data_IF_181289039816
#
_entry.id   IF_181289039816
#
_cell.length_a   1.000
_cell.length_b   1.000
_cell.length_c   1.000
_cell.angle_alpha   90.00
_cell.angle_beta   90.00
_cell.angle_gamma   90.00
#
_symmetry.space_group_name_H-M   'P 1'
#
loop_
_entity.id
_entity.type
_entity.pdbx_description
1 polymer ?
#
# COMPACT_ATOMS: atom_id res chain seq x y z
N UNK A 1 11.18 17.69 39.16
CA UNK A 1 9.65 18.35 39.13
C UNK A 1 9.27 18.94 37.94
N UNK A 2 10.34 19.91 37.96
CA UNK A 2 10.55 21.25 36.30
C UNK A 2 10.55 20.73 35.64
N UNK A 3 10.98 19.47 34.78
CA UNK A 3 10.85 18.72 33.77
C UNK A 3 9.48 18.26 33.60
N UNK A 4 8.79 17.96 34.34
CA UNK A 4 7.20 17.32 34.34
C UNK A 4 6.38 18.64 33.88
N UNK A 5 6.13 19.78 34.36
CA UNK A 5 5.87 20.59 34.35
C UNK A 5 6.30 21.25 32.86
N UNK A 6 7.36 21.23 32.30
CA UNK A 6 7.61 22.14 31.10
C UNK A 6 6.97 20.69 29.82
N UNK A 7 6.57 20.05 29.98
CA UNK A 7 6.27 18.69 29.51
C UNK A 7 4.72 18.69 29.36
N UNK A 8 4.30 19.19 30.44
CA UNK A 8 3.22 19.47 30.53
C UNK A 8 1.96 20.45 29.60
N UNK A 9 3.20 21.64 29.84
CA UNK A 9 2.70 23.28 29.09
C UNK A 9 2.95 22.35 27.78
N UNK A 10 4.03 22.18 27.50
CA UNK A 10 4.79 21.69 25.93
C UNK A 10 3.39 20.85 25.16
N UNK A 11 2.78 20.11 26.39
CA UNK A 11 1.95 19.58 25.26
C UNK A 11 0.58 20.13 25.73
N UNK A 12 0.49 21.04 26.24
CA UNK A 12 -0.63 21.99 26.09
C UNK A 12 -0.79 23.31 24.78
N UNK A 13 0.47 23.50 24.98
CA UNK A 13 0.10 24.57 23.58
C UNK A 13 0.59 23.33 21.93
N UNK A 14 0.74 22.35 22.44
CA UNK A 14 1.11 21.69 21.25
C UNK A 14 0.62 19.87 20.83
N UNK A 15 -0.52 20.12 21.15
CA UNK A 15 -1.43 18.51 21.59
C UNK A 15 -1.25 17.72 20.37
N UNK A 16 -1.42 16.67 20.73
CA UNK A 16 -0.79 15.09 19.39
C UNK A 16 -1.97 15.24 18.94
N UNK A 17 -2.22 15.88 17.33
CA UNK A 17 -3.16 15.65 17.12
C UNK A 17 -3.45 14.36 16.01
N UNK A 18 -4.62 13.84 15.93
CA UNK A 18 -4.81 12.76 15.13
C UNK A 18 -4.38 12.71 13.49
N UNK A 19 -3.70 12.03 12.70
CA UNK A 19 -3.49 12.12 11.93
C UNK A 19 -4.36 12.04 10.54
N UNK A 20 -5.53 11.35 11.12
CA UNK A 20 -6.53 11.28 10.51
C UNK A 20 -7.55 12.19 10.27
N UNK A 21 -8.36 13.07 11.70
CA UNK A 21 -9.21 13.49 11.63
C UNK A 21 -8.99 14.80 12.43
N UNK A 22 -7.28 15.15 13.04
CA UNK A 22 -7.28 16.04 13.84
C UNK A 22 -7.39 16.16 14.86
N UNK A 23 -8.48 15.16 15.63
CA UNK A 23 -9.01 15.18 16.83
C UNK A 23 -7.35 15.06 18.26
N UNK A 24 -8.08 15.77 18.76
CA UNK A 24 -6.52 15.81 20.23
C UNK A 24 -6.53 14.30 20.82
N UNK A 25 -4.98 14.21 21.23
CA UNK A 25 -5.02 13.31 22.11
C UNK A 25 -4.17 11.91 21.81
N UNK A 26 -4.34 11.49 20.34
CA UNK A 26 -3.53 10.44 20.07
C UNK A 26 -3.31 10.44 18.75
N UNK A 27 -2.84 9.96 18.15
CA UNK A 27 -1.76 10.00 16.84
C UNK A 27 -2.49 9.69 16.18
N UNK A 28 -3.72 7.99 16.22
CA UNK A 28 -4.31 7.97 15.33
C UNK A 28 -5.69 7.09 16.54
N UNK A 29 -6.62 8.01 16.66
CA UNK A 29 -7.72 7.60 17.23
C UNK A 29 -8.52 6.53 16.78
N UNK A 30 -9.58 6.16 17.67
CA UNK A 30 -10.46 4.68 17.80
C UNK A 30 -10.95 4.70 16.56
N UNK A 31 -11.72 6.14 16.49
CA UNK A 31 -12.58 6.51 15.50
C UNK A 31 -12.03 6.34 13.78
N UNK A 32 -10.90 7.00 13.42
CA UNK A 32 -10.08 6.90 12.63
C UNK A 32 -9.53 4.93 12.15
N UNK A 33 -9.22 4.50 13.30
CA UNK A 33 -8.68 3.19 13.26
C UNK A 33 -10.05 2.38 12.59
N UNK A 34 -11.32 3.10 13.02
CA UNK A 34 -12.40 1.64 12.36
C UNK A 34 -12.70 1.92 11.22
N UNK A 35 -12.64 3.42 10.67
CA UNK A 35 -12.88 3.92 9.54
C UNK A 35 -11.43 3.36 8.46
N UNK A 36 -10.32 3.09 8.90
CA UNK A 36 -8.65 2.36 8.32
C UNK A 36 -8.89 0.94 8.69
N UNK A 37 -9.84 0.10 8.14
CA UNK A 37 -10.11 -1.12 8.36
C UNK A 37 -9.62 -1.50 6.99
N UNK A 38 -8.42 -2.49 7.00
CA UNK A 38 -7.97 -3.03 5.38
C UNK A 38 -9.11 -3.50 4.79
N UNK A 39 -9.14 -3.48 3.60
CA UNK A 39 -10.16 -4.32 3.22
C UNK A 39 -10.17 -5.82 2.79
N UNK A 40 -10.90 -6.69 3.33
CA UNK A 40 -10.10 -8.35 3.05
C UNK A 40 -10.83 -8.69 1.71
N UNK A 41 -10.35 -8.29 0.44
CA UNK A 41 -9.91 -8.85 -0.13
C UNK A 41 -9.35 -10.46 -0.71
N UNK A 42 -9.38 -11.48 -1.02
CA UNK A 42 -9.22 -12.32 -1.53
C UNK A 42 -8.39 -11.90 -3.22
N UNK A 43 -7.51 -11.93 -2.88
CA UNK A 43 -6.77 -11.32 -4.04
C UNK A 43 -7.00 -11.51 -5.71
N UNK A 44 -7.73 -10.53 -6.01
CA UNK A 44 -8.24 -10.47 -7.62
C UNK A 44 -7.08 -10.78 -8.31
N UNK A 45 -7.78 -10.95 -9.66
CA UNK A 45 -7.04 -10.72 -11.09
C UNK A 45 -7.35 -9.58 -11.38
N UNK A 46 -6.41 -9.12 -11.88
CA UNK A 46 -6.57 -7.19 -12.45
C UNK A 46 -7.63 -7.19 -12.98
N UNK A 47 -8.30 -8.28 -14.09
CA UNK A 47 -9.51 -8.08 -14.87
C UNK A 47 -11.06 -7.86 -13.46
N UNK A 48 -10.93 -9.02 -12.95
CA UNK A 48 -12.08 -9.10 -12.05
C UNK A 48 -11.76 -8.26 -11.03
N UNK A 49 -10.80 -7.51 -10.39
CA UNK A 49 -9.85 -6.08 -10.07
C UNK A 49 -11.19 -4.66 -10.33
N UNK A 50 -10.78 -4.48 -11.58
CA UNK A 50 -11.33 -3.34 -12.95
C UNK A 50 -12.98 -3.32 -13.13
N UNK A 51 -13.50 -4.37 -12.75
CA UNK A 51 -14.83 -4.93 -13.38
C UNK A 51 -15.91 -5.01 -12.09
N UNK A 52 -15.49 -5.77 -10.99
CA UNK A 52 -16.17 -6.03 -10.07
C UNK A 52 -16.33 -5.02 -8.25
N UNK A 53 -17.42 -4.26 -8.05
CA UNK A 53 -17.19 -3.31 -6.68
C UNK A 53 -16.47 -4.25 -5.66
N UNK A 54 -16.14 -3.86 -4.85
CA UNK A 54 -15.31 -4.34 -3.67
C UNK A 54 -15.88 -4.98 -2.87
N UNK A 55 -17.33 -5.80 -2.31
CA UNK A 55 -17.57 -6.51 -2.35
C UNK A 55 -18.28 -7.45 -2.83
N UNK A 56 -17.72 -7.35 -4.49
CA UNK A 56 -17.95 -8.37 -5.27
C UNK A 56 -17.46 -9.88 -5.02
N UNK A 57 -17.79 -10.67 -4.72
CA UNK A 57 -17.75 -11.86 -4.77
C UNK A 57 -17.37 -13.15 -5.88
N UNK A 58 -17.96 -12.66 -6.97
CA UNK A 58 -18.01 -13.16 -8.37
C UNK A 58 -16.47 -12.79 -8.59
N UNK A 59 -15.83 -14.19 -9.34
CA UNK A 59 -14.47 -14.16 -9.90
C UNK A 59 -14.16 -14.61 -11.46
N UNK A 60 -13.27 -14.27 -12.06
CA UNK A 60 -13.46 -15.03 -13.05
C UNK A 60 -12.41 -16.19 -13.22
N UNK A 61 -12.43 -16.99 -14.35
CA UNK A 61 -11.42 -18.42 -14.14
C UNK A 61 -10.19 -17.96 -14.24
N UNK A 62 -9.78 -16.37 -14.53
CA UNK A 62 -8.43 -16.18 -14.27
C UNK A 62 -7.68 -15.72 -13.01
N UNK A 63 -9.02 -15.78 -11.91
CA UNK A 63 -9.02 -15.67 -10.64
C UNK A 63 -8.21 -16.96 -9.77
N UNK A 64 -8.60 -17.58 -10.61
CA UNK A 64 -8.12 -19.50 -9.79
C UNK A 64 -6.61 -19.02 -9.93
N UNK A 65 -6.15 -20.18 -9.00
CA UNK A 65 -5.06 -20.07 -8.06
C UNK A 65 -3.60 -20.37 -9.23
N UNK A 66 -3.75 -20.25 -10.36
CA UNK A 66 -2.74 -20.41 -11.66
C UNK A 66 -2.06 -19.22 -11.95
N UNK A 67 -2.26 -18.04 -11.48
CA UNK A 67 -1.98 -17.16 -12.44
C UNK A 67 -0.92 -16.09 -11.50
N UNK A 68 0.23 -15.93 -12.39
CA UNK A 68 1.55 -15.24 -12.13
C UNK A 68 1.69 -13.80 -11.29
N UNK A 69 0.03 -13.18 -11.46
CA UNK A 69 -0.11 -12.12 -10.89
C UNK A 69 -1.68 -12.14 -9.64
N UNK A 70 -1.31 -11.21 -9.05
CA UNK A 70 -2.10 -10.76 -7.63
C UNK A 70 -2.46 -9.60 -7.60
N UNK A 71 -3.78 -8.89 -7.38
CA UNK A 71 -3.74 -7.00 -7.21
C UNK A 71 -4.47 -7.04 -5.73
N UNK A 72 -3.81 -5.85 -4.95
CA UNK A 72 -4.60 -5.93 -3.43
C UNK A 72 -4.85 -4.34 -3.50
N UNK A 73 -5.65 -4.11 -3.08
CA UNK A 73 -6.17 -2.67 -3.03
C UNK A 73 -6.58 -2.68 -1.02
N UNK A 74 -5.89 -1.48 -0.32
CA UNK A 74 -5.70 -2.04 1.12
C UNK A 74 -7.14 -0.93 1.62
N UNK A 75 -7.09 0.27 1.24
CA UNK A 75 -8.19 1.17 1.83
C UNK A 75 -8.83 1.81 0.76
N UNK A 76 -9.93 2.29 1.59
CA UNK A 76 -11.00 3.13 0.59
C UNK A 76 -10.22 4.36 0.96
N UNK A 77 -10.40 5.65 -0.36
CA UNK A 77 -10.16 6.87 0.29
C UNK A 77 -10.46 7.70 0.75
N UNK A 78 -10.84 7.52 1.69
CA UNK A 78 -11.77 8.60 3.09
C UNK A 78 -10.56 9.48 3.30
N UNK A 79 -11.28 10.58 3.80
CA UNK A 79 -11.07 11.76 4.23
C UNK A 79 -9.96 11.49 4.88
N UNK A 80 -9.87 11.10 6.19
CA UNK A 80 -9.69 10.49 6.99
C UNK A 80 -8.10 9.36 6.66
N UNK A 81 -8.11 8.93 5.67
CA UNK A 81 -7.47 8.02 5.20
C UNK A 81 -6.52 8.71 4.11
N UNK A 82 -6.72 10.06 3.14
CA UNK A 82 -6.29 10.03 2.43
C UNK A 82 -5.30 11.10 3.31
N UNK A 83 -6.10 12.04 4.65
CA UNK A 83 -5.39 13.17 5.15
C UNK A 83 -3.97 12.04 5.63
N UNK A 84 -4.36 11.47 6.51
CA UNK A 84 -3.18 10.23 6.89
C UNK A 84 -1.77 10.28 5.78
N UNK A 85 -2.54 9.41 4.75
CA UNK A 85 -1.34 9.09 3.86
C UNK A 85 -0.66 11.02 2.72
N UNK A 86 -1.13 11.76 3.51
CA UNK A 86 -0.94 13.21 3.69
C UNK A 86 0.54 13.61 4.20
N UNK A 87 0.12 12.92 5.61
CA UNK A 87 0.78 12.67 6.72
C UNK A 87 2.70 11.78 6.50
N UNK A 88 2.30 10.67 5.63
CA UNK A 88 3.01 9.82 5.76
C UNK A 88 3.79 10.25 4.12
N UNK A 89 3.35 11.10 3.01
CA UNK A 89 4.09 12.05 2.20
C UNK A 89 4.86 12.91 3.23
N UNK A 90 4.44 13.80 3.89
CA UNK A 90 5.48 14.43 4.77
C UNK A 90 6.02 13.97 5.75
N UNK A 91 6.80 12.49 5.42
CA UNK A 91 7.61 11.77 5.96
C UNK A 91 7.14 11.39 7.96
N UNK A 92 5.92 11.72 8.27
CA UNK A 92 5.74 11.34 9.23
C UNK A 92 5.97 9.83 9.34
N UNK A 93 6.89 9.14 10.49
CA UNK A 93 7.49 7.89 10.53
C UNK A 93 5.92 7.27 11.13
N UNK A 94 5.20 7.33 11.67
CA UNK A 94 4.09 6.82 12.45
C UNK A 94 3.26 6.56 11.28
N UNK A 95 2.40 7.38 10.01
CA UNK A 95 2.05 7.53 9.03
C UNK A 95 2.15 6.45 8.18
N UNK A 96 3.56 6.67 7.97
CA UNK A 96 4.52 5.44 6.94
C UNK A 96 4.10 3.66 7.96
N UNK A 97 4.38 3.96 9.27
CA UNK A 97 4.30 2.85 9.81
C UNK A 97 2.76 2.28 10.04
N UNK A 98 2.34 2.85 9.63
CA UNK A 98 0.46 2.17 9.85
C UNK A 98 0.07 1.72 8.34
N UNK A 99 0.68 2.30 7.22
CA UNK A 99 0.51 1.86 5.89
C UNK A 99 1.60 0.85 5.32
N UNK A 100 2.71 0.91 5.66
CA UNK A 100 3.40 -0.66 5.83
C UNK A 100 2.93 -1.69 6.73
N UNK A 101 2.81 -1.37 8.04
CA UNK A 101 2.33 -2.55 8.74
C UNK A 101 0.71 -3.15 8.17
N UNK A 102 -0.17 -2.44 7.07
CA UNK A 102 -0.95 -2.90 6.35
C UNK A 102 -0.75 -3.63 5.27
N UNK A 103 0.62 -3.47 4.62
CA UNK A 103 1.01 -4.42 3.06
C UNK A 103 1.40 -5.52 4.00
N UNK A 104 2.37 -5.47 5.48
CA UNK A 104 3.12 -6.74 5.90
C UNK A 104 1.64 -7.78 6.07
N UNK A 105 0.76 -7.04 6.96
CA UNK A 105 -0.78 -7.97 7.43
C UNK A 105 -1.48 -8.76 6.06
N UNK A 106 -1.43 -8.19 4.83
CA UNK A 106 -1.79 -8.68 3.48
C UNK A 106 -0.82 -9.59 2.85
N UNK A 107 0.52 -9.65 2.85
CA UNK A 107 1.22 -10.48 2.84
C UNK A 107 1.16 -11.81 3.46
N UNK A 108 1.31 -11.35 4.94
CA UNK A 108 0.83 -12.68 5.82
C UNK A 108 -0.78 -13.47 5.69
N UNK A 109 -1.42 -12.78 5.14
CA UNK A 109 -2.80 -13.35 5.34
C UNK A 109 -3.16 -13.81 3.64
N UNK A 110 -2.27 -13.58 2.59
CA UNK A 110 -2.12 -14.18 1.76
C UNK A 110 -0.53 -15.58 1.47
N UNK A 111 0.08 -15.72 2.85
CA UNK A 111 1.28 -16.72 2.77
C UNK A 111 2.63 -16.35 2.11
N UNK A 112 2.68 -14.73 1.26
CA UNK A 112 3.07 -14.65 0.31
C UNK A 112 4.41 -13.63 0.64
N UNK A 113 5.78 -13.78 0.35
CA UNK A 113 7.16 -12.97 1.24
C UNK A 113 7.48 -13.03 -0.29
N UNK A 114 7.36 -11.23 -0.77
CA UNK A 114 7.90 -11.08 -1.85
C UNK A 114 9.64 -11.00 -1.91
N UNK A 115 10.34 -11.28 -2.73
CA UNK A 115 11.78 -11.24 -2.80
C UNK A 115 12.50 -9.85 -2.91
N UNK A 116 11.46 -9.02 -3.67
CA UNK A 116 11.74 -7.58 -4.09
C UNK A 116 10.77 -6.59 -3.86
N UNK A 117 10.67 -5.48 -3.70
CA UNK A 117 9.73 -4.66 -3.58
C UNK A 117 10.33 -3.45 -4.82
N UNK A 118 9.61 -3.29 -5.67
CA UNK A 118 9.30 -2.12 -6.56
C UNK A 118 8.82 -1.39 -6.25
N UNK A 119 8.61 -0.09 -5.99
CA UNK A 119 8.36 1.63 -5.80
C UNK A 119 7.99 1.95 -6.97
N UNK A 120 7.17 2.44 -7.81
CA UNK A 120 6.70 3.52 -8.73
C UNK A 120 7.10 4.62 -8.18
N UNK A 121 8.00 5.15 -8.86
CA UNK A 121 8.77 6.84 -8.78
C UNK A 121 7.59 7.84 -9.03
N UNK A 122 7.18 8.97 -8.45
CA UNK A 122 6.05 9.41 -8.33
C UNK A 122 4.63 8.76 -7.94
N UNK A 123 4.34 7.70 -8.22
CA UNK A 123 2.99 7.41 -7.63
C UNK A 123 3.03 6.72 -6.20
N UNK A 124 4.06 6.63 -5.69
CA UNK A 124 4.38 6.42 -3.80
C UNK A 124 5.68 6.60 -3.56
N UNK A 125 5.51 7.10 -2.25
CA UNK A 125 6.81 7.53 -1.14
C UNK A 125 7.96 6.32 -0.93
N UNK A 126 9.36 6.92 -1.54
CA UNK A 126 10.16 6.17 -1.41
C UNK A 126 10.48 5.07 0.17
N UNK A 127 9.82 6.08 1.26
CA UNK A 127 9.88 5.82 2.38
C UNK A 127 9.26 4.75 2.56
N UNK A 128 8.05 4.80 2.24
CA UNK A 128 7.37 3.22 2.19
C UNK A 128 8.11 2.35 2.08
N UNK A 129 8.72 1.62 0.58
CA UNK A 129 9.63 0.69 0.61
C UNK A 129 10.73 0.50 1.56
N UNK A 130 11.57 1.62 1.44
CA UNK A 130 12.85 1.92 3.23
C UNK A 130 12.03 1.59 4.21
N UNK A 131 10.78 2.13 5.01
CA UNK A 131 10.21 1.74 5.83
C UNK A 131 10.27 0.22 5.67
N UNK A 132 9.69 -0.78 4.77
CA UNK A 132 8.98 -2.27 4.37
C UNK A 132 10.30 -2.69 4.61
N UNK A 133 11.63 -2.21 4.22
CA UNK A 133 12.89 -2.92 3.79
C UNK A 133 13.05 -2.82 5.40
N UNK A 134 13.12 -1.77 6.02
CA UNK A 134 13.72 -1.91 7.80
C UNK A 134 13.12 -3.01 8.65
N UNK A 135 11.74 -3.41 7.57
CA UNK A 135 11.12 -3.94 9.37
C UNK A 135 11.15 -5.82 8.45
N UNK A 136 11.42 -5.92 7.47
CA UNK A 136 11.13 -7.12 6.21
C UNK A 136 12.75 -8.00 6.06
N UNK A 137 13.94 -7.07 5.92
CA UNK A 137 14.93 -7.01 5.02
C UNK A 137 15.05 -7.05 3.60
N UNK A 138 13.57 -7.13 2.92
CA UNK A 138 13.66 -7.64 1.51
C UNK A 138 14.50 -6.34 0.96
N UNK A 139 14.86 -6.15 -0.07
CA UNK A 139 15.49 -5.04 -0.96
C UNK A 139 14.41 -4.52 -1.60
N UNK A 140 15.27 -3.23 -1.96
CA UNK A 140 13.72 -2.56 -2.85
C UNK A 140 14.97 -1.88 -3.82
N UNK A 141 13.71 -0.85 -4.66
CA UNK A 141 13.89 -0.82 -5.99
C UNK A 141 13.23 0.67 -6.70
N UNK A 142 13.56 1.46 -7.01
CA UNK A 142 12.57 2.53 -7.25
C UNK A 142 12.69 2.28 -8.63
N UNK A 143 11.59 2.88 -9.85
CA UNK A 143 11.26 2.30 -11.24
C UNK A 143 10.43 3.46 -11.38
N UNK A 144 11.10 3.82 -12.80
CA UNK A 144 10.04 5.00 -13.70
C UNK A 144 9.25 4.04 -14.18
N UNK A 145 7.93 4.22 -14.60
CA UNK A 145 6.93 3.47 -15.08
C UNK A 145 7.55 3.84 -17.20
N UNK A 146 8.31 2.57 -17.25
CA UNK A 146 9.19 2.78 -18.45
C UNK A 146 9.49 1.41 -18.95
N UNK A 147 8.80 0.59 -19.99
CA UNK A 147 8.82 -0.46 -20.61
C UNK A 147 10.33 -1.46 -20.06
N UNK A 148 11.41 -0.79 -20.69
CA UNK A 148 13.14 -1.00 -20.37
C UNK A 148 13.67 -1.24 -19.29
N UNK A 149 13.31 -0.11 -18.05
CA UNK A 149 13.46 -0.06 -16.97
C UNK A 149 12.62 -1.55 -15.88
N UNK A 150 10.76 -1.63 -16.54
CA UNK A 150 10.76 -2.63 -15.94
C UNK A 150 11.46 -4.01 -16.07
N UNK A 151 11.98 -4.17 -17.43
CA UNK A 151 12.57 -5.63 -18.20
C UNK A 151 13.83 -5.64 -17.05
N UNK A 152 15.07 -4.15 -16.98
CA UNK A 152 16.15 -4.46 -16.33
C UNK A 152 15.83 -4.44 -14.52
N UNK A 153 14.86 -4.22 -14.35
CA UNK A 153 14.40 -4.24 -12.68
C UNK A 153 14.45 -5.59 -12.61
N UNK A 154 13.74 -6.63 -13.12
CA UNK A 154 13.46 -7.95 -12.80
C UNK A 154 14.39 -8.93 -13.48
N UNK A 155 15.51 -8.84 -14.47
CA UNK A 155 16.24 -9.33 -15.07
C UNK A 155 17.08 -10.03 -14.17
N UNK A 156 17.52 -9.80 -12.87
CA UNK A 156 18.28 -10.48 -12.28
C UNK A 156 17.33 -11.49 -11.05
N UNK A 157 16.29 -11.81 -11.16
CA UNK A 157 15.27 -12.30 -10.05
C UNK A 157 14.58 -13.11 -10.78
N UNK A 158 16.28 -14.39 -10.45
CA UNK A 158 15.45 -15.22 -11.09
C UNK A 158 14.31 -16.58 -10.82
N UNK A 159 14.07 -16.09 -8.93
CA UNK A 159 12.90 -17.16 -8.62
C UNK A 159 12.52 -15.88 -7.69
N UNK A 160 10.72 -16.36 -7.14
CA UNK A 160 9.96 -16.16 -6.16
C UNK A 160 9.29 -14.62 -6.67
N UNK A 161 8.20 -14.43 -5.78
CA UNK A 161 7.07 -13.21 -6.24
C UNK A 161 7.96 -11.45 -6.05
N UNK A 162 7.73 -10.68 -6.53
CA UNK A 162 7.80 -9.32 -6.89
C UNK A 162 6.81 -8.39 -6.38
N UNK A 163 6.92 -7.54 -5.48
CA UNK A 163 5.56 -6.58 -4.94
C UNK A 163 5.90 -5.27 -5.81
N UNK A 164 4.87 -4.94 -5.88
CA UNK A 164 4.74 -3.66 -6.59
C UNK A 164 3.42 -2.70 -5.93
N UNK A 165 4.44 -1.72 -5.49
CA UNK A 165 3.52 -0.53 -4.40
C UNK A 165 3.19 0.32 -5.54
N UNK A 166 2.11 1.00 -5.57
CA UNK A 166 1.18 2.80 -6.11
C UNK A 166 0.56 2.72 -5.09
N UNK A 167 0.15 4.13 -4.97
CA UNK A 167 -0.90 4.63 -4.03
C UNK A 167 -2.36 4.57 -4.59
N UNK A 168 -2.58 4.34 -5.97
CA UNK A 168 -3.96 3.78 -6.60
C UNK A 168 -3.40 3.10 -7.79
N UNK A 169 -4.27 2.02 -8.37
CA UNK A 169 -4.41 0.92 -9.14
C UNK A 169 -3.65 1.32 -10.21
N UNK A 170 -2.97 0.29 -10.83
CA UNK A 170 -2.10 0.63 -12.27
C UNK A 170 -3.21 0.77 -13.20
N UNK A 171 -2.84 1.05 -14.78
CA UNK A 171 -4.11 1.26 -15.45
C UNK A 171 -3.71 -0.08 -16.16
N UNK A 172 -4.74 -0.45 -16.49
CA UNK A 172 -4.57 -1.67 -17.65
C UNK A 172 -3.69 -1.83 -18.54
N UNK A 173 -3.12 -0.56 -19.13
CA UNK A 173 -1.94 -0.73 -20.07
C UNK A 173 -0.69 -1.20 -19.50
N UNK A 174 -0.75 -0.54 -18.17
CA UNK A 174 0.58 -0.74 -17.12
C UNK A 174 0.40 -2.49 -16.90
N UNK A 175 -0.41 -2.83 -16.32
CA UNK A 175 -0.98 -4.08 -15.43
C UNK A 175 -0.66 -5.08 -16.69
N UNK A 176 -0.87 -4.92 -17.89
CA UNK A 176 -0.41 -5.86 -19.43
C UNK A 176 0.88 -6.21 -20.00
N UNK A 177 1.12 -4.51 -19.46
CA UNK A 177 2.97 -4.35 -19.72
C UNK A 177 3.99 -5.19 -18.50
N UNK A 178 3.26 -5.34 -17.16
CA UNK A 178 4.08 -5.66 -16.46
C UNK A 178 4.08 -7.49 -16.46
N UNK A 179 2.84 -8.00 -16.55
CA UNK A 179 2.46 -9.28 -17.29
C UNK A 179 3.30 -9.86 -18.60
N UNK A 180 3.74 -9.20 -19.71
CA UNK A 180 4.10 -9.46 -20.85
C UNK A 180 5.95 -9.25 -20.43
N UNK A 181 6.25 -8.26 -19.54
CA UNK A 181 7.32 -8.35 -19.66
C UNK A 181 8.19 -8.44 -18.07
N UNK A 182 7.61 -9.20 -17.00
CA UNK A 182 8.05 -9.99 -16.10
C UNK A 182 7.47 -11.23 -15.68
N UNK A 183 8.48 -12.16 -15.95
CA UNK A 183 8.30 -13.43 -15.69
C UNK A 183 8.29 -14.51 -14.45
N UNK A 184 7.92 -13.71 -13.85
CA UNK A 184 8.26 -14.03 -12.05
C UNK A 184 6.57 -13.51 -11.85
N UNK A 185 6.45 -14.30 -10.62
CA UNK A 185 4.88 -13.87 -9.55
C UNK A 185 4.39 -12.59 -9.33
N UNK A 186 3.90 -12.05 -9.79
CA UNK A 186 3.74 -10.49 -9.04
C UNK A 186 2.91 -10.15 -8.15
N UNK A 187 3.20 -9.33 -7.42
CA UNK A 187 2.01 -8.67 -6.18
C UNK A 187 1.92 -7.32 -6.40
N UNK A 188 1.09 -6.75 -7.02
CA UNK A 188 0.45 -5.48 -7.13
C UNK A 188 -0.01 -4.90 -6.14
N UNK A 189 0.48 -4.24 -5.10
CA UNK A 189 -0.59 -3.90 -3.77
C UNK A 189 -0.38 -1.99 -4.23
N UNK A 190 -1.85 -1.57 -4.06
CA UNK A 190 -2.33 -0.16 -4.05
C UNK A 190 -2.61 0.11 -2.70
N UNK A 191 -2.00 1.20 -1.71
CA UNK A 191 -3.00 1.93 -0.99
C UNK A 191 -4.16 1.85 -0.78
N UNK A 192 -4.42 2.27 -1.78
CA UNK A 192 -6.48 2.85 -2.07
C UNK A 192 -7.07 2.13 -3.48
N UNK A 193 -8.26 1.90 -3.27
CA UNK A 193 -8.98 1.76 -4.47
C UNK A 193 -9.46 2.61 -5.19
N UNK A 194 -9.46 2.27 -6.30
CA UNK A 194 -9.95 3.48 -7.51
C UNK A 194 -11.10 4.23 -7.03
N UNK A 195 -10.69 5.48 -6.94
CA UNK A 195 -12.07 6.97 -6.81
C UNK A 195 -13.50 6.33 -7.32
N UNK A 196 -12.69 5.98 -8.99
CA UNK A 196 -14.13 5.56 -9.58
C UNK A 196 -14.84 4.31 -9.25
N UNK A 197 -14.62 3.55 -8.17
CA UNK A 197 -15.05 2.41 -8.28
C UNK A 197 -16.25 2.32 -7.10
N UNK A 198 -16.02 3.34 -6.22
CA UNK A 198 -16.86 4.07 -5.24
C UNK A 198 -17.91 4.37 -5.57
N UNK A 199 -18.67 4.70 -7.25
CA UNK A 199 -19.83 5.29 -7.63
C UNK A 199 -20.43 4.43 -8.55
N UNK A 200 -20.28 3.38 -8.36
CA UNK A 200 -21.00 2.47 -9.07
C UNK A 200 -21.91 1.46 -8.67
#
# INVERSE_FOLDING_TARGET
>A
MIRKFFVFFFRLFFPVLCYGCRFPGEILCSRCLEILKIHKCSGRCPHCFSFLGLDDISTCKQCLPSFSRRSFHLYSPSSEALSLYSQACGGKIAAIAFFTQGIRRQWAWQQVVPMQIIYIISKIPKEFAKQLHKETGIPYRGIFLEQHLLVNSTKDIKRGPICILSSYPLSRKWQNLIERCVSQSVILISLFVDPQEDLK
#
